data_IF_267481875486
#
_entry.id   IF_267481875486
#
_cell.length_a   1.000
_cell.length_b   1.000
_cell.length_c   1.000
_cell.angle_alpha   90.00
_cell.angle_beta   90.00
_cell.angle_gamma   90.00
#
_symmetry.space_group_name_H-M   'P 1'
#
loop_
_entity.id
_entity.type
_entity.pdbx_description
1 polymer ?
#
# COMPACT_ATOMS: atom_id res chain seq x y z
N UNK A 1 19.95 -21.15 39.38
CA UNK A 1 18.28 -20.59 39.29
C UNK A 1 18.04 -19.20 38.94
N UNK A 2 19.00 -18.24 39.53
CA UNK A 2 18.96 -17.07 38.69
C UNK A 2 19.17 -16.49 37.19
N UNK A 3 19.63 -17.32 36.61
CA UNK A 3 20.00 -16.90 35.18
C UNK A 3 18.89 -17.78 34.30
N UNK A 4 18.13 -18.36 34.78
CA UNK A 4 16.81 -19.23 34.15
C UNK A 4 16.05 -18.18 34.44
N UNK A 5 15.70 -17.44 35.42
CA UNK A 5 14.39 -16.12 35.78
C UNK A 5 15.66 -14.67 34.85
N UNK A 6 16.95 -14.67 34.81
CA UNK A 6 16.73 -13.49 34.00
C UNK A 6 16.56 -13.46 32.57
N UNK A 7 16.48 -14.94 31.87
CA UNK A 7 16.38 -15.50 30.42
C UNK A 7 14.64 -15.21 30.31
N UNK A 8 13.98 -15.70 31.37
CA UNK A 8 12.53 -15.65 31.42
C UNK A 8 12.26 -14.03 31.16
N UNK A 9 12.87 -13.10 32.19
CA UNK A 9 12.36 -12.04 32.07
C UNK A 9 12.61 -11.22 30.72
N UNK A 10 13.47 -11.14 30.17
CA UNK A 10 14.53 -11.07 28.88
C UNK A 10 13.15 -11.61 27.81
N UNK A 11 13.26 -12.48 27.80
CA UNK A 11 12.41 -13.44 26.61
C UNK A 11 10.72 -12.30 26.52
N UNK A 12 10.30 -12.11 27.80
CA UNK A 12 8.74 -11.51 27.40
C UNK A 12 9.14 -10.14 27.14
N UNK A 13 10.03 -9.28 27.16
CA UNK A 13 10.06 -7.98 26.63
C UNK A 13 10.49 -8.26 25.00
N UNK A 14 11.49 -9.23 24.91
CA UNK A 14 12.17 -9.22 23.75
C UNK A 14 10.96 -9.57 22.25
N UNK A 15 10.08 -11.00 22.60
CA UNK A 15 9.56 -11.43 21.67
C UNK A 15 8.58 -10.40 21.22
N UNK A 16 7.80 -9.65 21.64
CA UNK A 16 6.80 -8.84 21.49
C UNK A 16 7.27 -7.85 20.64
N UNK A 17 8.53 -7.54 20.73
CA UNK A 17 8.84 -6.22 20.08
C UNK A 17 10.00 -6.86 18.60
N UNK A 18 10.63 -7.91 19.03
CA UNK A 18 10.85 -8.44 17.59
C UNK A 18 9.41 -9.06 16.58
N UNK A 19 8.61 -9.36 16.89
CA UNK A 19 7.22 -9.85 15.97
C UNK A 19 6.33 -8.64 15.53
N UNK A 20 6.53 -7.55 16.35
CA UNK A 20 5.78 -6.15 15.83
C UNK A 20 6.65 -5.99 14.35
N UNK A 21 8.10 -5.55 14.82
CA UNK A 21 8.90 -5.12 13.86
C UNK A 21 9.04 -6.01 12.55
N UNK A 22 8.65 -7.38 12.76
CA UNK A 22 8.74 -8.31 11.57
C UNK A 22 7.92 -8.16 10.90
N UNK A 23 6.55 -7.62 11.48
CA UNK A 23 5.29 -7.89 10.72
C UNK A 23 5.57 -6.43 10.02
N UNK A 24 5.92 -4.85 10.14
CA UNK A 24 6.41 -3.87 9.66
C UNK A 24 7.32 -3.98 8.25
N UNK A 25 7.97 -4.80 8.11
CA UNK A 25 9.09 -5.03 7.71
C UNK A 25 8.37 -6.20 6.61
N UNK A 26 7.35 -6.58 6.65
CA UNK A 26 6.68 -7.72 5.56
C UNK A 26 5.76 -6.61 4.92
N UNK A 27 4.77 -5.80 5.26
CA UNK A 27 3.72 -5.25 5.64
C UNK A 27 4.48 -3.48 4.37
N UNK A 28 6.32 -3.25 4.37
CA UNK A 28 6.75 -2.17 3.45
C UNK A 28 7.29 -3.38 2.19
N UNK A 29 7.90 -4.45 2.70
CA UNK A 29 8.22 -5.46 1.24
C UNK A 29 6.61 -5.79 0.36
N UNK A 30 5.65 -6.50 0.71
CA UNK A 30 4.94 -6.38 0.26
C UNK A 30 4.40 -4.70 -0.68
N UNK A 31 3.86 -3.53 0.18
CA UNK A 31 3.26 -2.81 -0.33
C UNK A 31 4.66 -2.10 -1.61
N UNK A 32 5.86 -2.07 -1.42
CA UNK A 32 7.02 -1.56 -2.39
C UNK A 32 6.91 -2.45 -3.60
N UNK A 33 6.64 -3.95 -3.96
CA UNK A 33 6.28 -4.78 -4.97
C UNK A 33 5.58 -4.21 -5.13
N UNK A 34 4.09 -4.59 -4.68
CA UNK A 34 2.64 -3.93 -5.01
C UNK A 34 2.62 -2.46 -5.92
N UNK A 35 3.39 -1.67 -5.61
CA UNK A 35 3.55 -0.25 -5.93
C UNK A 35 4.14 -0.33 -7.06
N UNK A 36 5.05 -0.68 -6.92
CA UNK A 36 5.88 -0.98 -8.34
C UNK A 36 5.33 -1.10 -9.40
N UNK A 37 4.36 -2.56 -9.04
CA UNK A 37 3.91 -3.17 -10.07
C UNK A 37 2.80 -2.38 -11.27
N UNK A 38 1.62 -1.88 -9.96
CA UNK A 38 0.65 -1.10 -10.34
C UNK A 38 1.28 0.51 -11.15
N UNK A 39 2.33 0.96 -10.42
CA UNK A 39 3.13 1.93 -10.87
C UNK A 39 3.20 1.62 -12.63
N UNK A 40 4.45 0.91 -12.67
CA UNK A 40 4.54 0.31 -14.11
C UNK A 40 3.43 0.07 -15.41
N UNK A 41 2.34 -0.40 -14.48
CA UNK A 41 0.89 -0.69 -15.02
C UNK A 41 0.37 0.40 -15.96
N UNK A 42 0.23 1.66 -14.54
CA UNK A 42 -0.31 2.77 -15.21
C UNK A 42 0.53 3.26 -16.25
N UNK A 43 1.59 3.67 -15.75
CA UNK A 43 2.46 4.06 -17.17
C UNK A 43 2.24 3.35 -18.67
N UNK A 44 2.28 2.53 -18.35
CA UNK A 44 2.21 1.43 -19.91
C UNK A 44 0.54 1.76 -20.37
N UNK A 45 -0.76 1.96 -19.58
CA UNK A 45 -1.92 2.32 -19.71
C UNK A 45 -2.12 3.68 -19.83
N UNK A 46 -0.81 4.48 -19.62
CA UNK A 46 -1.48 5.88 -19.92
C UNK A 46 -0.65 5.95 -21.83
N UNK A 47 0.06 5.05 -21.71
CA UNK A 47 0.80 5.27 -22.80
C UNK A 47 -0.47 4.82 -24.24
N UNK A 48 -1.36 3.55 -24.04
CA UNK A 48 -1.79 3.07 -24.80
C UNK A 48 -3.62 4.40 -25.00
N UNK A 49 -3.79 4.40 -23.80
CA UNK A 49 -4.98 5.15 -23.73
C UNK A 49 -5.42 6.86 -23.64
N UNK A 50 -3.96 7.42 -23.40
CA UNK A 50 -3.83 8.33 -22.92
C UNK A 50 -4.33 9.34 -21.76
N UNK A 51 -4.96 7.95 -20.78
CA UNK A 51 -5.31 8.28 -19.58
C UNK A 51 -5.06 7.31 -18.26
N UNK A 52 -4.89 7.44 -17.35
CA UNK A 52 -4.97 7.15 -16.19
C UNK A 52 -6.11 5.99 -15.91
N UNK A 53 -6.24 4.77 -15.43
CA UNK A 53 -6.79 4.07 -14.81
C UNK A 53 -7.15 4.12 -13.35
N UNK A 54 -8.35 4.78 -12.60
CA UNK A 54 -8.45 4.48 -11.41
C UNK A 54 -9.11 3.04 -11.19
N UNK A 55 -8.20 2.75 -9.89
CA UNK A 55 -9.00 1.13 -9.14
C UNK A 55 -9.06 1.03 -8.27
N UNK A 56 -10.45 0.48 -7.86
CA UNK A 56 -10.82 0.35 -6.64
C UNK A 56 -10.52 -0.04 -5.26
N UNK A 57 -10.43 0.23 -4.41
CA UNK A 57 -9.81 -0.53 -2.82
C UNK A 57 -10.14 -2.58 -3.43
N UNK A 58 -8.38 -2.96 -3.50
CA UNK A 58 -8.65 -4.37 -3.56
C UNK A 58 -7.58 -4.82 -2.93
N UNK A 59 -7.31 -5.62 -1.80
CA UNK A 59 -8.25 -6.64 -1.66
C UNK A 59 -8.88 -6.06 -0.24
N UNK A 60 -10.74 -5.66 0.32
CA UNK A 60 -11.10 -4.81 1.05
C UNK A 60 -12.02 -5.93 2.26
N UNK A 61 -11.82 -4.92 3.28
CA UNK A 61 -10.98 -4.10 4.16
C UNK A 61 -9.30 -5.01 4.22
N UNK A 62 -8.58 -4.36 4.26
CA UNK A 62 -7.31 -4.07 4.53
C UNK A 62 -7.54 -5.24 5.87
N UNK A 63 -6.29 -6.01 6.36
CA UNK A 63 -6.44 -6.75 6.99
C UNK A 63 -5.36 -7.84 7.53
N UNK A 64 -4.72 -8.05 8.82
CA UNK A 64 -3.59 -8.85 9.07
C UNK A 64 -3.14 -10.15 8.50
N UNK A 65 -4.74 -10.45 7.86
CA UNK A 65 -5.05 -11.68 7.17
C UNK A 65 -4.59 -11.78 5.91
N UNK A 66 -3.76 -12.22 5.54
CA UNK A 66 -3.69 -12.23 3.76
C UNK A 66 -4.81 -13.08 2.92
N UNK A 67 -5.04 -12.08 2.26
CA UNK A 67 -6.16 -12.41 1.31
C UNK A 67 -5.47 -12.30 -0.22
N UNK A 68 -6.35 -13.83 -0.90
CA UNK A 68 -5.54 -14.31 -2.32
C UNK A 68 -6.12 -13.13 -3.17
N UNK A 69 -5.30 -12.64 -3.82
CA UNK A 69 -5.15 -11.63 -5.19
C UNK A 69 -5.87 -11.82 -5.77
N UNK A 70 -6.87 -12.93 -6.11
CA UNK A 70 -7.92 -13.50 -7.20
C UNK A 70 -9.18 -12.62 -6.85
N UNK A 71 -9.17 -12.23 -5.78
CA UNK A 71 -10.47 -11.60 -5.10
C UNK A 71 -10.58 -10.22 -6.00
N UNK A 72 -9.16 -9.72 -6.34
CA UNK A 72 -9.04 -8.62 -7.13
C UNK A 72 -8.91 -8.47 -8.76
N UNK A 73 -8.69 -9.78 -8.94
CA UNK A 73 -8.71 -10.21 -10.43
C UNK A 73 -10.17 -10.60 -10.84
N UNK A 74 -11.20 -10.06 -10.72
CA UNK A 74 -12.40 -11.02 -11.03
C UNK A 74 -12.48 -10.19 -12.75
N UNK A 75 -13.12 -11.03 -13.89
CA UNK A 75 -13.31 -10.32 -15.16
C UNK A 75 -14.24 -9.25 -14.83
N UNK A 76 -12.93 -8.08 -15.69
CA UNK A 76 -13.89 -6.62 -15.64
C UNK A 76 -13.68 -6.14 -14.93
N UNK A 77 -13.07 -6.14 -13.64
CA UNK A 77 -12.08 -5.71 -12.92
C UNK A 77 -11.25 -4.30 -13.27
N UNK A 78 -10.66 -2.84 -13.11
CA UNK A 78 -9.59 -2.39 -13.54
C UNK A 78 -8.23 -3.19 -13.29
N UNK A 79 -8.14 -4.30 -12.27
CA UNK A 79 -6.80 -4.93 -12.08
C UNK A 79 -6.50 -5.88 -13.19
N UNK A 80 -7.54 -6.49 -13.43
CA UNK A 80 -7.54 -7.12 -15.39
C UNK A 80 -7.03 -6.38 -15.95
N UNK A 81 -7.68 -5.26 -15.92
CA UNK A 81 -7.47 -3.99 -17.38
C UNK A 81 -6.32 -3.89 -17.18
N UNK A 82 -5.51 -3.45 -16.08
CA UNK A 82 -4.38 -3.07 -16.01
C UNK A 82 -3.62 -3.93 -16.40
N UNK A 83 -3.86 -5.19 -16.51
CA UNK A 83 -2.78 -6.69 -16.26
C UNK A 83 -1.83 -6.46 -15.53
N UNK A 84 -2.31 -6.29 -14.08
CA UNK A 84 -1.76 -6.29 -12.65
C UNK A 84 -1.14 -7.88 -12.46
N UNK A 85 0.12 -7.83 -11.89
CA UNK A 85 0.91 -9.28 -11.83
C UNK A 85 1.44 -9.17 -10.17
N UNK A 86 0.65 -9.53 -9.29
CA UNK A 86 1.44 -9.46 -7.78
C UNK A 86 2.69 -10.61 -7.86
N UNK A 87 3.29 -9.55 -7.07
CA UNK A 87 4.53 -10.86 -6.68
C UNK A 87 3.99 -11.63 -5.35
N UNK A 88 3.34 -11.33 -4.76
CA UNK A 88 2.73 -12.31 -3.83
C UNK A 88 1.18 -12.64 -4.12
N UNK A 89 0.89 -13.84 -4.17
CA UNK A 89 -0.70 -14.20 -4.11
C UNK A 89 -1.21 -14.21 -3.11
N UNK A 90 -0.82 -13.33 -2.14
CA UNK A 90 -1.95 -13.36 -1.00
C UNK A 90 -1.25 -11.87 0.24
N UNK A 91 -2.20 -11.12 -0.46
CA UNK A 91 -2.16 -9.33 -0.30
C UNK A 91 -2.48 -9.03 0.98
N UNK A 92 -1.76 -8.26 2.37
CA UNK A 92 -2.23 -8.13 3.35
C UNK A 92 -3.19 -6.68 3.58
N UNK A 93 -2.51 -6.27 2.74
CA UNK A 93 -2.75 -4.52 2.49
C UNK A 93 -3.67 -4.34 1.18
N UNK A 94 -4.78 -3.96 1.28
CA UNK A 94 -5.58 -3.12 0.78
C UNK A 94 -5.08 -2.12 -0.36
N UNK A 95 -5.03 -1.98 -1.69
CA UNK A 95 -4.63 -1.19 -2.82
C UNK A 95 -5.85 -0.74 -3.57
N UNK A 96 -5.34 0.88 -3.19
CA UNK A 96 -6.35 2.00 -4.53
C UNK A 96 -5.52 2.66 -5.20
N UNK A 97 -6.16 2.92 -6.67
CA UNK A 97 -5.29 3.73 -7.47
C UNK A 97 -6.39 5.09 -8.00
N UNK A 98 -5.88 6.74 -7.02
CA UNK A 98 -6.89 7.12 -7.31
C UNK A 98 -6.17 8.51 -8.82
N UNK A 99 -6.91 8.96 -9.47
CA UNK A 99 -6.55 9.67 -11.01
C UNK A 99 -7.24 10.48 -11.04
N UNK A 100 -6.27 11.72 -11.85
CA UNK A 100 -7.12 12.94 -12.17
C UNK A 100 -6.53 13.17 -13.47
N UNK A 101 -7.20 14.33 -13.85
CA UNK A 101 -6.64 14.96 -15.11
C UNK A 101 -5.79 16.22 -15.01
N UNK A 102 -5.49 16.80 -15.66
CA UNK A 102 -4.42 18.06 -15.36
C UNK A 102 -5.10 19.20 -15.13
N UNK A 103 -6.39 19.26 -14.86
CA UNK A 103 -7.28 20.01 -14.39
C UNK A 103 -7.91 20.28 -12.71
N UNK A 104 -7.61 18.58 -12.59
CA UNK A 104 -8.11 18.47 -11.00
C UNK A 104 -7.11 18.64 -10.01
N UNK A 105 -6.69 19.21 -9.47
CA UNK A 105 -5.98 19.31 -8.10
C UNK A 105 -5.77 17.56 -7.66
N UNK A 106 -4.47 17.02 -7.05
CA UNK A 106 -4.73 15.80 -6.65
C UNK A 106 -4.91 15.93 -4.94
N UNK A 107 -6.41 15.22 -4.38
CA UNK A 107 -6.24 15.34 -3.12
C UNK A 107 -6.23 14.01 -1.91
N UNK A 108 -5.25 14.37 -0.49
CA UNK A 108 -4.68 13.54 -0.30
C UNK A 108 -5.81 11.90 0.35
N UNK A 109 -5.39 10.84 -0.02
CA UNK A 109 -6.46 10.02 0.17
C UNK A 109 -6.41 9.91 2.00
N UNK A 110 -8.26 9.18 2.14
CA UNK A 110 -8.95 9.34 3.06
C UNK A 110 -8.04 8.56 4.55
N UNK A 111 -7.69 9.31 5.71
CA UNK A 111 -6.84 8.73 6.44
C UNK A 111 -4.95 9.05 6.21
N UNK A 112 -4.68 9.27 5.38
CA UNK A 112 -3.26 9.26 4.97
C UNK A 112 -3.01 11.23 4.60
N UNK A 113 -1.90 11.16 5.02
CA UNK A 113 -1.34 12.55 4.99
C UNK A 113 -0.25 12.79 3.67
N UNK A 114 -0.64 13.28 2.95
CA UNK A 114 0.81 13.39 1.79
C UNK A 114 0.69 15.06 1.54
N UNK A 115 1.93 15.09 1.30
CA UNK A 115 2.73 16.27 0.75
C UNK A 115 2.70 16.10 -0.81
N UNK A 116 1.57 17.47 -1.24
CA UNK A 116 1.95 17.24 -2.52
C UNK A 116 2.94 18.71 -2.64
N UNK A 117 4.08 18.39 -3.72
CA UNK A 117 4.80 18.99 -4.10
C UNK A 117 4.28 20.66 -4.58
N UNK A 118 4.26 21.90 -4.22
CA UNK A 118 3.97 23.13 -4.86
C UNK A 118 4.05 22.88 -6.48
N UNK A 119 4.73 22.54 -7.01
CA UNK A 119 5.25 22.28 -8.03
C UNK A 119 4.63 21.33 -9.09
N UNK A 120 3.49 20.45 -8.63
CA UNK A 120 2.65 20.03 -9.54
C UNK A 120 2.21 20.54 -10.73
N UNK A 121 2.71 19.54 -11.57
CA UNK A 121 2.38 20.23 -12.95
C UNK A 121 1.02 19.86 -13.32
N UNK A 122 0.21 20.95 -14.11
CA UNK A 122 -1.44 20.37 -15.01
C UNK A 122 -0.74 19.21 -15.69
N UNK A 123 -0.50 18.01 -15.58
CA UNK A 123 -0.35 17.03 -16.18
C UNK A 123 -1.49 15.85 -15.76
N UNK A 124 -2.34 15.27 -16.55
CA UNK A 124 -2.72 13.84 -15.56
C UNK A 124 -1.96 12.95 -14.84
N UNK A 125 -2.50 12.63 -13.52
CA UNK A 125 -1.87 12.26 -12.72
C UNK A 125 -2.74 10.76 -11.97
N UNK A 126 -1.91 9.76 -11.44
CA UNK A 126 -2.54 8.92 -10.21
C UNK A 126 -1.80 9.18 -8.58
N UNK A 127 -2.30 8.58 -8.06
CA UNK A 127 -1.76 8.06 -6.66
C UNK A 127 -2.03 6.62 -6.48
N UNK A 128 -1.41 5.63 -6.21
CA UNK A 128 -1.62 4.59 -5.67
C UNK A 128 -1.41 4.67 -3.96
N UNK A 129 -2.22 4.56 -3.23
CA UNK A 129 -2.70 4.32 -1.95
C UNK A 129 -3.05 2.94 -1.17
N UNK A 130 -1.65 2.39 -0.71
CA UNK A 130 -2.05 1.32 0.35
C UNK A 130 -3.03 1.39 1.74
N UNK A 131 -3.27 0.57 2.20
CA UNK A 131 -4.17 0.74 3.69
C UNK A 131 -3.69 -1.14 4.19
N UNK A 132 -2.82 -0.50 5.27
CA UNK A 132 -2.39 -2.09 6.00
C UNK A 132 -2.85 -2.05 7.49
N UNK A 133 -3.53 -3.12 7.97
CA UNK A 133 -3.83 -3.35 9.63
C UNK A 133 -2.28 -4.24 10.00
N UNK A 134 -1.57 -3.69 10.45
CA UNK A 134 -0.10 -4.05 10.31
C UNK A 134 -0.38 -5.26 12.30
N UNK A 135 -1.10 -4.63 12.83
CA UNK A 135 -1.08 -4.84 14.13
C UNK A 135 -2.62 -5.71 14.80
N UNK A 136 -3.17 -5.55 13.72
CA UNK A 136 -4.83 -6.01 13.92
C UNK A 136 -5.79 -5.19 15.01
N UNK A 137 -5.13 -3.69 15.18
CA UNK A 137 -5.56 -3.12 16.01
C UNK A 137 -7.08 -2.17 15.64
N UNK A 138 -6.78 -2.33 14.19
CA UNK A 138 -8.35 -1.95 13.21
C UNK A 138 -7.55 -0.51 12.74
N UNK A 139 -6.43 0.46 13.55
CA UNK A 139 -6.04 1.43 12.70
C UNK A 139 -5.02 0.66 11.52
N UNK A 140 -5.22 1.69 10.41
CA UNK A 140 -4.54 1.62 9.61
C UNK A 140 -3.70 2.42 9.17
N UNK A 141 -2.00 1.68 8.67
CA UNK A 141 -1.09 2.23 8.42
C UNK A 141 -1.45 2.46 6.65
N UNK A 142 -1.08 4.06 6.64
CA UNK A 142 -1.24 4.01 4.83
C UNK A 142 0.41 4.52 4.63
N UNK A 143 0.36 4.30 3.30
CA UNK A 143 1.32 4.50 2.26
C UNK A 143 0.93 5.15 0.61
N UNK A 144 1.75 5.76 0.54
CA UNK A 144 1.37 6.58 -0.44
C UNK A 144 2.39 6.86 -1.46
N UNK A 145 2.15 6.73 -2.63
CA UNK A 145 2.74 7.70 -4.07
C UNK A 145 2.28 7.82 -4.76
N UNK A 146 2.99 8.73 -5.74
CA UNK A 146 2.00 9.28 -6.86
C UNK A 146 3.16 9.67 -8.13
N UNK A 147 2.47 9.80 -9.28
CA UNK A 147 3.11 10.20 -10.55
C UNK A 147 4.12 11.39 -10.05
N UNK A 148 3.87 12.18 -9.30
CA UNK A 148 4.60 13.31 -9.53
C UNK A 148 5.31 13.42 -8.45
N UNK A 149 5.35 12.37 -7.63
CA UNK A 149 6.57 11.97 -5.66
C UNK A 149 6.72 10.67 -5.99
N UNK A 150 7.72 10.40 -6.42
CA UNK A 150 7.89 8.77 -6.21
C UNK A 150 8.51 8.40 -4.98
N UNK A 151 8.50 9.09 -3.87
CA UNK A 151 8.65 8.52 -2.71
C UNK A 151 7.38 8.01 -1.95
N UNK A 152 7.92 7.22 -1.13
CA UNK A 152 6.59 6.40 -0.40
C UNK A 152 6.63 7.50 1.06
N UNK A 153 5.29 7.94 0.82
CA UNK A 153 5.00 8.95 1.74
C UNK A 153 4.06 8.24 2.63
N UNK A 154 4.28 7.44 4.27
CA UNK A 154 3.98 6.41 5.63
C UNK A 154 3.20 7.69 5.96
N UNK A 155 1.75 6.95 6.93
CA UNK A 155 1.33 7.65 7.56
C UNK A 155 0.72 6.67 9.08
N UNK A 156 0.96 6.80 10.14
CA UNK A 156 0.81 5.94 10.97
C UNK A 156 1.36 4.07 10.79
N UNK A 157 2.83 4.39 10.32
CA UNK A 157 3.54 2.96 10.68
C UNK A 157 3.42 2.04 12.13
N UNK A 158 2.75 1.46 12.04
CA UNK A 158 2.55 0.73 13.73
C UNK A 158 2.19 1.50 14.66
N UNK A 159 1.44 2.85 14.71
CA UNK A 159 0.41 3.72 15.54
C UNK A 159 -0.49 2.88 16.28
#
# INVERSE_FOLDING_TARGET
MIVVAIIAVLAVVVVPLFTSEGKKVKSKTEVGAMVAELASKQERYKNESNVYLAVAECPTPASQNAKPVTACQTAGSPWVTLGVVPTEQNLRCSYEVYQGDSATAPTAPAGATVVIPAAYVATSWYMIHARCDIDGDGVLAHYVTSSFDAALQITREGE
#
